data_IF_306409351782
#
_entry.id   IF_306409351782
#
_cell.length_a   1.000
_cell.length_b   1.000
_cell.length_c   1.000
_cell.angle_alpha   90.00
_cell.angle_beta   90.00
_cell.angle_gamma   90.00
#
_symmetry.space_group_name_H-M   'P 1'
#
loop_
_entity.id
_entity.type
_entity.pdbx_description
1 polymer ?
#
# COMPACT_ATOMS: atom_id res chain seq x y z
N UNK A 1 -31.58 1.61 -42.40
CA UNK A 1 -32.19 1.36 -41.35
C UNK A 1 -32.21 2.19 -39.89
N UNK A 2 -32.85 2.13 -39.35
CA UNK A 2 -32.77 2.15 -37.83
C UNK A 2 -32.23 1.49 -37.07
N UNK A 3 -30.99 2.18 -36.75
CA UNK A 3 -29.97 1.32 -35.73
C UNK A 3 -30.42 0.20 -34.83
N UNK A 4 -30.06 -1.04 -34.86
CA UNK A 4 -30.47 -2.10 -33.86
C UNK A 4 -30.87 -1.60 -32.49
N UNK A 5 -29.90 -1.00 -31.86
CA UNK A 5 -29.17 -0.46 -30.57
C UNK A 5 -30.75 -0.17 -30.07
N UNK A 6 -32.19 0.64 -30.44
CA UNK A 6 -32.80 1.11 -29.95
C UNK A 6 -33.99 -0.01 -29.10
N UNK A 7 -34.50 -0.94 -30.14
CA UNK A 7 -35.01 -2.06 -29.75
C UNK A 7 -34.44 -2.77 -28.27
N UNK A 8 -33.09 -3.05 -28.61
CA UNK A 8 -32.47 -3.98 -27.20
C UNK A 8 -32.83 -3.18 -25.91
N UNK A 9 -32.63 -1.49 -25.94
CA UNK A 9 -32.61 -0.87 -24.81
C UNK A 9 -33.80 -0.84 -24.56
N UNK A 10 -34.80 -1.02 -25.35
CA UNK A 10 -36.63 -1.14 -25.02
C UNK A 10 -37.03 -2.40 -24.34
N UNK A 11 -36.41 -3.45 -24.19
CA UNK A 11 -36.68 -4.70 -24.49
C UNK A 11 -36.00 -4.79 -23.10
N UNK A 12 -35.06 -4.27 -22.87
CA UNK A 12 -34.15 -4.46 -21.24
C UNK A 12 -34.80 -3.49 -20.63
N UNK A 13 -35.68 -2.25 -20.96
CA UNK A 13 -35.88 -1.45 -19.94
C UNK A 13 -37.75 -2.13 -19.67
N UNK A 14 -38.31 -2.42 -20.73
CA UNK A 14 -39.26 -2.92 -20.38
C UNK A 14 -39.51 -4.28 -19.63
N UNK A 15 -38.62 -5.32 -19.71
CA UNK A 15 -38.32 -6.61 -18.78
C UNK A 15 -37.35 -6.49 -16.98
N UNK A 16 -36.41 -5.26 -17.35
CA UNK A 16 -35.59 -5.04 -15.95
C UNK A 16 -36.51 -3.84 -15.34
N UNK A 17 -37.63 -3.22 -15.62
CA UNK A 17 -37.98 -2.04 -14.98
C UNK A 17 -38.07 -2.07 -13.62
N UNK A 18 -38.69 -3.23 -13.03
CA UNK A 18 -38.47 -3.13 -11.61
C UNK A 18 -36.67 -3.02 -10.80
N UNK A 19 -35.89 -3.91 -11.47
CA UNK A 19 -34.72 -3.93 -10.69
C UNK A 19 -33.89 -2.54 -11.27
N UNK A 20 -34.21 -1.99 -12.32
CA UNK A 20 -33.49 -0.88 -12.78
C UNK A 20 -34.58 0.60 -11.83
N UNK A 21 -35.69 0.63 -11.39
CA UNK A 21 -36.27 1.14 -10.30
C UNK A 21 -35.63 1.54 -8.80
N UNK A 22 -35.68 -0.02 -8.46
CA UNK A 22 -35.16 -0.41 -7.25
C UNK A 22 -33.45 0.04 -7.33
N UNK A 23 -32.99 0.31 -8.12
CA UNK A 23 -31.46 0.63 -8.11
C UNK A 23 -31.65 2.19 -8.57
N UNK A 24 -32.15 2.89 -9.03
CA UNK A 24 -32.49 4.64 -9.02
C UNK A 24 -33.08 4.97 -7.63
N UNK A 25 -33.81 4.16 -7.34
CA UNK A 25 -34.15 4.29 -5.71
C UNK A 25 -33.28 4.21 -4.50
N UNK A 26 -32.29 3.21 -4.84
CA UNK A 26 -31.15 2.95 -3.88
C UNK A 26 -30.48 4.01 -4.05
N UNK A 27 -29.75 4.12 -5.28
CA UNK A 27 -28.83 5.78 -5.70
C UNK A 27 -29.81 6.81 -5.00
N UNK A 28 -30.59 7.38 -5.56
CA UNK A 28 -31.76 8.54 -4.93
C UNK A 28 -31.51 8.32 -3.34
N UNK A 29 -31.81 7.31 -2.21
CA UNK A 29 -31.46 7.41 -1.07
C UNK A 29 -29.94 7.57 -0.37
N UNK A 30 -29.52 7.12 -1.08
CA UNK A 30 -27.30 7.61 -1.13
C UNK A 30 -27.33 8.92 -1.65
N UNK A 31 -28.04 9.26 -2.33
CA UNK A 31 -27.63 10.70 -2.98
C UNK A 31 -28.29 12.07 -2.11
N UNK A 32 -29.56 11.33 -1.48
CA UNK A 32 -30.40 12.46 -0.53
C UNK A 32 -29.87 12.27 1.01
N UNK A 33 -28.90 11.13 1.46
CA UNK A 33 -28.43 10.88 2.54
C UNK A 33 -26.96 11.64 2.49
N UNK A 34 -26.17 11.70 1.55
CA UNK A 34 -25.62 12.70 0.91
C UNK A 34 -25.47 14.10 1.43
N UNK A 35 -26.72 14.99 0.56
CA UNK A 35 -27.30 16.08 0.61
C UNK A 35 -27.59 16.50 1.98
N UNK A 36 -28.12 15.56 3.08
CA UNK A 36 -28.75 16.07 3.99
C UNK A 36 -28.23 15.73 5.10
N UNK A 37 -27.24 14.78 5.06
CA UNK A 37 -26.12 14.47 6.60
C UNK A 37 -24.94 14.71 6.49
N UNK A 38 -24.36 15.00 5.16
CA UNK A 38 -22.96 15.16 4.91
C UNK A 38 -23.04 15.86 4.71
N UNK A 39 -21.99 16.99 5.08
CA UNK A 39 -21.17 18.19 4.63
C UNK A 39 -20.06 18.04 4.07
N UNK A 40 -20.05 19.27 2.93
CA UNK A 40 -18.82 18.91 1.88
C UNK A 40 -17.66 19.25 2.75
N UNK A 41 -17.11 17.86 3.16
CA UNK A 41 -15.99 17.79 3.32
C UNK A 41 -15.74 16.84 5.07
N UNK A 42 -16.83 16.58 5.55
CA UNK A 42 -17.13 15.66 6.62
C UNK A 42 -16.82 13.85 5.87
N UNK A 43 -16.72 13.58 7.32
CA UNK A 43 -15.61 12.21 7.24
C UNK A 43 -17.00 11.04 7.59
N UNK A 44 -16.84 10.38 6.87
CA UNK A 44 -18.54 9.12 6.81
C UNK A 44 -17.29 7.92 7.67
N UNK A 45 -17.44 8.59 8.82
CA UNK A 45 -16.68 7.72 10.03
C UNK A 45 -18.54 5.93 9.78
N UNK A 46 -18.69 4.71 9.01
CA UNK A 46 -19.34 3.82 9.34
C UNK A 46 -18.91 2.98 10.83
N UNK A 47 -19.73 3.56 11.68
CA UNK A 47 -19.15 3.05 13.29
C UNK A 47 -19.17 1.93 13.81
N UNK A 48 -19.34 0.50 12.39
CA UNK A 48 -19.15 -0.50 12.58
C UNK A 48 -18.48 -0.98 11.18
N UNK A 49 -17.78 -1.93 11.51
CA UNK A 49 -17.28 -3.20 10.27
C UNK A 49 -17.81 -3.76 9.01
N UNK A 50 -19.02 -3.70 9.41
CA UNK A 50 -19.91 -4.34 8.74
C UNK A 50 -20.87 -2.91 7.73
N UNK A 51 -21.19 -1.80 8.25
CA UNK A 51 -22.04 -1.26 7.55
C UNK A 51 -21.82 -1.08 6.45
N UNK A 52 -20.26 -0.37 6.20
CA UNK A 52 -20.19 -0.13 4.66
C UNK A 52 -20.46 -1.49 3.43
N UNK A 53 -19.92 -2.59 3.93
CA UNK A 53 -20.03 -3.55 3.68
C UNK A 53 -21.81 -4.04 3.24
N UNK A 54 -22.40 -3.79 4.23
CA UNK A 54 -23.91 -4.07 3.99
C UNK A 54 -24.95 -2.97 3.27
N UNK A 55 -24.30 -1.72 3.61
CA UNK A 55 -25.08 -0.44 2.62
C UNK A 55 -24.84 -0.29 1.27
N UNK A 56 -23.07 -0.20 1.03
CA UNK A 56 -22.21 0.37 -0.34
C UNK A 56 -21.58 -1.40 -0.86
N UNK A 57 -21.16 -2.19 -0.39
CA UNK A 57 -20.34 -3.58 -1.00
C UNK A 57 -21.60 -4.57 -1.79
N UNK A 58 -22.51 -4.96 -0.80
CA UNK A 58 -23.58 -6.16 -1.35
C UNK A 58 -24.35 -5.62 -2.06
N UNK A 59 -24.59 -4.14 -1.87
CA UNK A 59 -26.20 -3.70 -2.87
C UNK A 59 -25.05 -3.74 -3.96
N UNK A 60 -24.01 -3.35 -4.23
CA UNK A 60 -22.90 -3.02 -5.83
C UNK A 60 -22.92 -4.83 -5.66
N UNK A 61 -22.73 -5.24 -5.04
CA UNK A 61 -21.95 -6.72 -5.66
C UNK A 61 -22.96 -7.14 -6.19
N UNK A 62 -24.16 -7.16 -5.69
CA UNK A 62 -25.82 -7.98 -6.07
C UNK A 62 -25.99 -7.19 -7.35
N UNK A 63 -25.82 -5.81 -7.29
CA UNK A 63 -26.07 -5.07 -8.77
C UNK A 63 -25.29 -5.55 -9.95
N UNK A 64 -24.02 -5.92 -9.26
CA UNK A 64 -22.96 -6.46 -10.57
C UNK A 64 -23.23 -7.63 -11.09
N UNK A 65 -23.81 -8.80 -10.03
CA UNK A 65 -24.31 -10.02 -10.29
C UNK A 65 -25.45 -10.13 -11.41
N UNK A 66 -26.34 -9.25 -10.94
CA UNK A 66 -27.40 -8.63 -11.94
C UNK A 66 -26.94 -8.47 -13.68
N UNK A 67 -26.67 -7.49 -13.45
CA UNK A 67 -26.19 -7.05 -14.76
C UNK A 67 -25.57 -8.31 -15.21
N UNK A 68 -24.39 -8.86 -14.79
CA UNK A 68 -24.28 -9.76 -15.20
C UNK A 68 -24.88 -10.55 -16.19
N UNK A 69 -25.58 -11.52 -15.41
CA UNK A 69 -26.67 -12.27 -15.68
C UNK A 69 -27.63 -11.92 -16.61
N UNK A 70 -28.17 -10.49 -16.55
CA UNK A 70 -29.01 -9.87 -17.86
C UNK A 70 -28.94 -9.60 -18.86
N UNK A 71 -27.28 -8.90 -19.03
CA UNK A 71 -26.41 -8.42 -20.16
C UNK A 71 -25.69 -10.07 -20.90
N UNK A 72 -25.86 -11.02 -19.83
CA UNK A 72 -25.04 -12.34 -21.09
C UNK A 72 -26.42 -13.40 -20.96
N UNK A 73 -27.26 -13.23 -20.75
CA UNK A 73 -28.92 -13.71 -20.86
C UNK A 73 -28.78 -15.23 -20.06
N UNK A 74 -27.70 -15.18 -18.99
CA UNK A 74 -27.56 -16.70 -18.65
C UNK A 74 -28.59 -16.65 -17.42
N UNK A 75 -29.69 -16.46 -17.44
CA UNK A 75 -30.92 -16.42 -16.53
C UNK A 75 -31.56 -17.42 -17.60
N UNK A 76 -31.08 -17.70 -18.85
CA UNK A 76 -31.86 -18.74 -19.98
C UNK A 76 -31.05 -19.47 -20.51
N UNK A 77 -29.65 -19.99 -19.78
CA UNK A 77 -28.67 -20.49 -20.33
C UNK A 77 -29.18 -22.13 -19.44
N UNK A 78 -29.45 -22.75 -20.58
CA UNK A 78 -29.60 -24.41 -20.53
C UNK A 78 -28.61 -25.06 -21.77
N UNK A 79 -27.50 -25.04 -21.15
CA UNK A 79 -26.28 -25.78 -22.03
C UNK A 79 -26.38 -26.71 -22.63
N UNK A 80 -27.91 -27.88 -21.92
CA UNK A 80 -28.67 -28.77 -22.73
C UNK A 80 -29.55 -28.18 -23.74
N UNK A 81 -29.82 -26.97 -23.95
CA UNK A 81 -31.03 -26.57 -24.56
C UNK A 81 -31.07 -26.77 -26.16
N UNK A 82 -32.17 -27.53 -26.82
CA UNK A 82 -32.15 -27.62 -28.49
C UNK A 82 -32.49 -26.26 -28.64
N UNK A 83 -32.48 -24.90 -28.15
CA UNK A 83 -32.71 -23.76 -29.11
C UNK A 83 -31.94 -22.54 -28.18
N UNK A 84 -32.10 -21.83 -29.16
CA UNK A 84 -31.29 -20.61 -28.53
C UNK A 84 -31.76 -19.98 -27.41
N UNK A 85 -30.54 -19.74 -26.66
CA UNK A 85 -30.78 -18.88 -25.58
C UNK A 85 -31.18 -16.70 -25.78
N UNK A 86 -31.17 -16.63 -26.97
CA UNK A 86 -31.65 -15.15 -27.27
C UNK A 86 -33.17 -15.55 -27.93
N UNK A 87 -34.14 -15.06 -26.99
CA UNK A 87 -35.25 -14.54 -27.41
C UNK A 87 -35.46 -14.92 -28.82
N UNK A 88 -36.36 -15.86 -29.43
CA UNK A 88 -37.17 -15.83 -30.35
C UNK A 88 -37.81 -14.68 -31.55
N UNK A 89 -37.90 -14.21 -30.91
CA UNK A 89 -38.56 -12.21 -31.27
C UNK A 89 -37.26 -11.40 -31.75
N UNK A 90 -35.97 -11.71 -31.29
CA UNK A 90 -34.85 -11.34 -31.80
C UNK A 90 -34.22 -11.65 -33.25
N UNK A 91 -34.87 -12.86 -33.58
CA UNK A 91 -34.37 -13.05 -34.62
C UNK A 91 -35.42 -12.72 -36.02
N UNK A 92 -36.56 -12.51 -35.78
CA UNK A 92 -37.51 -11.54 -36.52
C UNK A 92 -37.33 -10.53 -37.26
N UNK A 93 -36.14 -9.77 -36.98
CA UNK A 93 -35.68 -8.56 -37.55
C UNK A 93 -34.21 -9.65 -38.47
N UNK A 94 -33.86 -8.50 -39.61
CA UNK A 94 -32.29 -8.59 -40.12
C UNK A 94 -31.67 -8.47 -39.54
N UNK A 95 -31.03 -8.90 -38.47
CA UNK A 95 -29.96 -8.62 -37.46
C UNK A 95 -29.41 -9.59 -37.64
N UNK A 96 -27.59 -9.13 -37.77
CA UNK A 96 -26.52 -10.16 -37.68
C UNK A 96 -25.89 -10.67 -36.44
N UNK A 97 -25.11 -11.82 -36.36
CA UNK A 97 -24.89 -12.44 -35.36
C UNK A 97 -23.90 -11.21 -33.90
N UNK A 98 -22.93 -10.20 -34.96
CA UNK A 98 -22.49 -9.56 -34.37
C UNK A 98 -23.23 -8.35 -33.40
N UNK A 99 -24.43 -8.19 -34.13
CA UNK A 99 -25.43 -6.97 -33.44
C UNK A 99 -26.38 -7.58 -32.48
N UNK A 100 -26.40 -8.91 -32.35
CA UNK A 100 -27.47 -9.99 -31.42
C UNK A 100 -26.60 -9.97 -30.05
N UNK A 101 -24.97 -10.06 -30.37
CA UNK A 101 -24.29 -10.59 -29.31
C UNK A 101 -23.85 -8.92 -28.70
N UNK A 102 -23.22 -8.11 -29.20
CA UNK A 102 -22.39 -6.78 -29.38
C UNK A 102 -23.22 -5.60 -28.81
N UNK A 103 -24.73 -5.44 -28.92
CA UNK A 103 -25.38 -4.68 -28.76
C UNK A 103 -25.44 -4.58 -26.82
N UNK A 104 -25.99 -5.95 -26.70
CA UNK A 104 -26.28 -6.54 -25.50
C UNK A 104 -24.52 -6.26 -24.35
N UNK A 105 -23.97 -6.43 -24.96
CA UNK A 105 -22.60 -6.79 -24.23
C UNK A 105 -21.99 -5.03 -24.14
N UNK A 106 -21.88 -4.18 -25.29
CA UNK A 106 -22.10 -2.95 -25.08
C UNK A 106 -22.83 -2.42 -24.13
N UNK A 107 -24.10 -2.51 -23.71
CA UNK A 107 -25.12 -1.95 -22.57
C UNK A 107 -24.81 -2.43 -21.68
N UNK A 108 -24.19 -3.34 -21.18
CA UNK A 108 -23.68 -4.64 -20.22
C UNK A 108 -22.30 -3.23 -19.58
N UNK A 109 -21.59 -3.09 -20.32
CA UNK A 109 -19.84 -2.51 -20.10
C UNK A 109 -21.05 -0.65 -19.79
N UNK A 110 -21.45 -0.43 -20.63
CA UNK A 110 -21.97 0.72 -20.54
C UNK A 110 -22.59 1.25 -19.49
N UNK A 111 -23.27 0.00 -18.69
CA UNK A 111 -24.27 0.08 -17.73
C UNK A 111 -23.03 0.16 -16.26
N UNK A 112 -22.21 -0.63 -16.22
CA UNK A 112 -21.26 -0.96 -15.52
C UNK A 112 -20.06 0.03 -15.36
N UNK A 113 -19.50 0.94 -16.14
CA UNK A 113 -19.09 1.81 -16.45
C UNK A 113 -19.49 3.19 -15.11
N UNK A 114 -21.08 3.78 -15.81
CA UNK A 114 -21.54 4.62 -15.42
C UNK A 114 -22.24 4.33 -13.75
N UNK A 115 -22.57 3.23 -13.39
CA UNK A 115 -22.88 2.79 -11.87
C UNK A 115 -21.28 2.78 -11.14
N UNK A 116 -20.34 2.61 -11.83
CA UNK A 116 -18.78 2.90 -10.78
C UNK A 116 -18.80 4.35 -10.44
N UNK A 117 -18.92 4.98 -12.05
CA UNK A 117 -18.65 6.68 -11.73
C UNK A 117 -20.13 7.22 -11.10
N UNK A 118 -21.66 6.98 -11.25
CA UNK A 118 -22.16 7.51 -10.03
C UNK A 118 -21.87 6.98 -8.67
N UNK A 119 -21.87 5.61 -8.10
CA UNK A 119 -21.75 5.04 -6.97
C UNK A 119 -20.42 5.87 -6.49
N UNK A 120 -18.94 6.10 -7.32
CA UNK A 120 -18.48 6.98 -6.63
C UNK A 120 -18.57 8.30 -6.44
N UNK A 121 -19.05 8.99 -6.87
CA UNK A 121 -19.76 9.86 -7.07
C UNK A 121 -20.16 10.29 -5.88
N UNK A 122 -21.62 9.62 -5.16
CA UNK A 122 -22.75 9.70 -4.48
C UNK A 122 -22.09 8.73 -3.00
N UNK A 123 -21.66 8.10 -3.05
CA UNK A 123 -20.60 6.83 -1.74
C UNK A 123 -19.43 7.15 -1.30
N UNK A 124 -18.43 7.53 -2.01
CA UNK A 124 -16.89 7.73 -2.20
C UNK A 124 -16.66 8.80 -2.00
N UNK A 125 -17.09 10.31 -2.76
CA UNK A 125 -16.35 11.55 -2.75
C UNK A 125 -17.71 12.78 -2.14
N UNK A 126 -17.53 13.66 -1.17
CA UNK A 126 -16.15 14.10 -0.54
C UNK A 126 -16.26 13.23 0.84
N UNK A 127 -16.36 11.94 1.20
CA UNK A 127 -16.79 11.50 2.71
C UNK A 127 -15.35 11.37 3.37
N UNK A 128 -14.51 12.26 2.89
CA UNK A 128 -12.97 12.24 3.79
C UNK A 128 -12.45 11.13 4.11
N UNK A 129 -13.05 9.64 3.34
CA UNK A 129 -12.78 8.42 3.51
C UNK A 129 -11.74 8.51 2.02
N UNK A 130 -10.82 8.95 2.93
CA UNK A 130 -9.51 8.13 2.00
C UNK A 130 -9.25 6.73 2.15
N UNK A 131 -9.60 6.24 0.71
CA UNK A 131 -9.10 5.57 0.25
C UNK A 131 -8.08 5.53 -0.31
N UNK A 132 -6.78 5.34 1.15
CA UNK A 132 -5.59 5.31 0.59
C UNK A 132 -5.35 3.32 -0.09
N UNK A 133 -6.20 3.06 -1.57
CA UNK A 133 -6.21 1.72 -1.70
C UNK A 133 -4.92 1.55 -1.90
N UNK A 134 -3.97 2.28 -2.36
CA UNK A 134 -2.95 1.78 -2.34
C UNK A 134 -1.77 2.36 -1.39
N UNK A 135 -1.54 3.29 -0.80
CA UNK A 135 -0.47 3.30 -0.19
C UNK A 135 -0.07 2.21 1.06
N UNK A 136 -0.65 2.44 1.92
CA UNK A 136 -0.40 1.65 3.51
C UNK A 136 -0.95 0.29 3.35
N UNK A 137 -1.87 0.37 2.36
CA UNK A 137 -2.69 -1.39 2.18
C UNK A 137 -1.43 -2.06 1.12
N UNK A 138 -1.13 -1.26 0.09
CA UNK A 138 0.24 -1.72 -0.82
C UNK A 138 1.17 -2.16 0.01
N UNK A 139 1.69 -1.29 1.15
CA UNK A 139 2.98 -1.83 2.04
C UNK A 139 2.74 -2.88 2.67
N UNK A 140 1.26 -3.27 3.71
CA UNK A 140 0.78 -4.02 3.95
C UNK A 140 0.81 -5.41 3.10
N UNK A 141 0.57 -5.51 1.80
CA UNK A 141 0.51 -6.29 0.63
C UNK A 141 2.11 -6.85 0.56
N UNK A 142 2.41 -6.10 0.01
CA UNK A 142 3.73 -5.89 -0.32
C UNK A 142 4.82 -6.69 0.45
N UNK A 143 5.18 -6.00 1.86
CA UNK A 143 5.62 -6.79 2.75
C UNK A 143 5.29 -7.88 3.49
N UNK A 144 3.95 -8.03 3.42
CA UNK A 144 3.50 -9.35 4.15
C UNK A 144 3.91 -9.14 5.58
N UNK A 145 3.99 -8.19 6.42
CA UNK A 145 4.15 -8.53 7.68
C UNK A 145 3.47 -8.67 8.38
N UNK A 146 1.85 -8.41 8.34
CA UNK A 146 0.36 -9.05 8.72
C UNK A 146 0.80 -10.39 9.27
N UNK A 147 1.16 -11.27 8.29
CA UNK A 147 1.24 -12.78 8.28
C UNK A 147 2.32 -13.10 9.12
N UNK A 148 3.66 -12.33 9.51
CA UNK A 148 4.51 -12.35 10.68
C UNK A 148 3.68 -12.16 12.23
N UNK A 149 3.26 -10.99 11.99
CA UNK A 149 2.60 -10.19 13.55
C UNK A 149 1.36 -11.32 13.69
N UNK A 150 0.56 -11.82 12.91
CA UNK A 150 -0.72 -13.05 13.18
C UNK A 150 0.25 -14.01 14.22
N UNK A 151 1.40 -14.92 13.44
CA UNK A 151 2.21 -15.90 13.66
C UNK A 151 3.08 -15.90 15.19
N UNK A 152 3.62 -14.31 15.58
CA UNK A 152 4.62 -14.41 16.69
C UNK A 152 3.81 -13.02 17.57
N UNK A 153 2.53 -12.57 17.65
CA UNK A 153 1.81 -12.25 18.90
C UNK A 153 2.13 -10.64 18.73
N UNK A 154 2.91 -9.91 17.13
CA UNK A 154 3.05 -8.56 17.57
C UNK A 154 2.46 -7.65 16.26
N UNK A 155 2.24 -6.03 16.98
CA UNK A 155 0.98 -5.47 16.35
C UNK A 155 2.32 -4.32 15.40
N UNK A 156 1.51 -4.33 13.99
CA UNK A 156 2.00 -3.74 12.58
C UNK A 156 1.58 -2.67 12.79
N UNK A 157 1.19 -1.17 12.43
CA UNK A 157 1.02 0.05 12.33
C UNK A 157 1.79 0.07 10.76
N UNK A 158 0.38 0.63 9.71
CA UNK A 158 0.74 1.63 8.83
C UNK A 158 0.52 2.82 8.76
N UNK A 159 1.05 3.81 9.22
CA UNK A 159 0.85 5.06 9.22
C UNK A 159 1.40 5.53 7.63
N UNK A 160 -0.18 6.90 7.53
CA UNK A 160 -0.34 7.29 6.13
C UNK A 160 0.75 8.50 6.58
N UNK A 161 1.84 8.64 5.15
CA UNK A 161 2.09 10.38 5.23
C UNK A 161 1.02 11.20 4.78
N UNK A 162 1.24 12.64 4.88
CA UNK A 162 0.27 13.27 4.04
C UNK A 162 0.33 13.49 2.50
N UNK A 163 -0.96 13.60 2.14
CA UNK A 163 -1.19 13.85 0.56
C UNK A 163 -0.62 14.99 -0.01
N UNK A 164 0.57 14.93 -1.14
CA UNK A 164 1.30 15.71 -1.99
C UNK A 164 0.68 15.39 -3.69
N UNK A 165 -0.16 16.07 -4.01
CA UNK A 165 -0.52 15.62 -5.14
C UNK A 165 -0.95 14.45 -5.72
N UNK A 166 -1.70 13.55 -4.66
CA UNK A 166 -2.50 12.52 -4.99
C UNK A 166 -1.61 11.06 -4.38
N UNK A 167 -0.36 11.34 -4.35
CA UNK A 167 0.61 10.28 -3.37
C UNK A 167 0.93 10.56 -1.73
N UNK A 168 0.65 10.02 -0.95
CA UNK A 168 1.34 9.51 0.42
C UNK A 168 2.44 9.63 0.37
N UNK A 169 3.15 11.08 1.36
CA UNK A 169 4.30 11.17 1.24
C UNK A 169 4.73 11.43 2.59
N UNK A 170 5.75 11.10 2.96
CA UNK A 170 6.98 11.54 4.15
C UNK A 170 7.36 12.78 3.88
N UNK A 171 7.90 13.94 4.18
CA UNK A 171 8.54 14.94 4.06
C UNK A 171 10.13 14.89 4.32
N UNK A 172 10.35 13.62 4.52
CA UNK A 172 11.84 13.04 4.94
C UNK A 172 12.92 13.93 3.92
N UNK A 173 12.71 14.50 2.99
CA UNK A 173 13.51 14.67 1.43
C UNK A 173 14.67 15.81 2.12
N UNK A 174 13.97 17.01 2.69
CA UNK A 174 14.75 17.64 3.05
C UNK A 174 14.22 18.58 4.77
N UNK A 175 15.30 19.25 5.67
CA UNK A 175 14.92 19.49 6.59
C UNK A 175 13.94 20.65 6.69
N UNK A 176 12.87 21.10 7.44
CA UNK A 176 12.25 21.92 7.98
C UNK A 176 10.44 20.88 8.76
N UNK A 177 9.83 22.51 8.70
CA UNK A 177 8.25 22.38 9.82
C UNK A 177 7.59 20.97 9.01
N UNK A 178 7.62 20.70 7.62
CA UNK A 178 7.38 19.65 7.40
C UNK A 178 7.40 17.83 7.71
N UNK A 179 8.52 18.06 7.94
CA UNK A 179 10.00 16.79 8.44
C UNK A 179 9.42 16.65 9.80
N UNK A 180 9.53 17.94 10.50
CA UNK A 180 9.15 17.80 12.03
C UNK A 180 7.47 17.61 12.86
N UNK A 181 7.21 17.66 11.74
CA UNK A 181 5.49 17.56 11.99
C UNK A 181 4.96 15.70 11.80
N UNK A 182 5.97 15.67 10.60
CA UNK A 182 5.99 13.68 10.18
C UNK A 182 6.28 13.23 11.60
N UNK A 183 7.40 13.54 12.26
CA UNK A 183 8.20 12.98 13.54
C UNK A 183 7.17 13.56 14.67
N UNK A 184 6.71 13.81 14.81
CA UNK A 184 6.27 14.45 15.82
C UNK A 184 5.00 13.43 15.80
N UNK A 185 4.16 13.51 14.29
CA UNK A 185 2.99 12.41 14.14
C UNK A 185 3.27 10.98 14.67
N UNK A 186 4.47 10.95 13.94
CA UNK A 186 4.87 9.07 14.24
C UNK A 186 5.23 9.16 15.94
N UNK A 187 5.91 9.92 16.43
CA UNK A 187 5.95 9.84 18.38
C UNK A 187 4.82 9.83 18.77
N UNK A 188 3.62 10.67 18.39
CA UNK A 188 2.61 10.88 19.23
C UNK A 188 1.89 9.60 19.07
N UNK A 189 1.86 8.78 17.50
CA UNK A 189 1.51 7.66 17.80
C UNK A 189 1.62 6.69 18.47
N UNK A 190 3.19 6.53 18.60
CA UNK A 190 3.66 5.26 19.87
C UNK A 190 2.60 5.71 20.63
N UNK A 191 2.92 6.88 21.27
CA UNK A 191 2.29 7.18 22.87
C UNK A 191 0.98 6.86 22.71
N UNK A 192 -0.15 6.82 21.76
CA UNK A 192 -1.12 6.68 21.91
C UNK A 192 -1.59 5.08 22.09
N UNK A 193 -0.54 4.76 20.97
CA UNK A 193 -1.16 2.99 20.93
C UNK A 193 -0.13 2.31 22.16
N UNK A 194 1.09 3.19 23.08
CA UNK A 194 1.73 2.51 24.09
C UNK A 194 0.24 2.49 25.38
N UNK A 195 -0.96 3.31 25.20
CA UNK A 195 -1.70 3.83 26.20
C UNK A 195 -3.33 3.01 25.81
N UNK A 196 -2.94 2.54 24.60
CA UNK A 196 -3.95 1.77 24.43
C UNK A 196 -4.02 -0.21 24.25
N UNK A 197 -2.91 -0.41 24.40
CA UNK A 197 -2.12 -1.36 24.04
C UNK A 197 -1.01 -1.91 24.95
N UNK A 198 -1.25 -3.25 25.39
CA UNK A 198 0.41 -3.80 26.20
C UNK A 198 1.50 -3.76 24.80
N UNK A 199 1.76 -2.75 24.81
CA UNK A 199 3.01 -2.42 24.11
C UNK A 199 4.32 -2.62 24.91
N UNK A 200 5.53 -3.37 23.87
CA UNK A 200 6.70 -2.81 25.24
C UNK A 200 7.30 -2.10 24.35
N UNK A 201 7.50 -1.13 25.22
CA UNK A 201 8.31 0.18 24.86
C UNK A 201 9.70 -0.19 24.59
N UNK A 202 11.13 -0.97 24.96
CA UNK A 202 12.07 -1.78 24.48
C UNK A 202 11.94 -2.36 22.85
N UNK A 203 10.67 -2.35 22.39
CA UNK A 203 11.06 -3.28 20.99
C UNK A 203 9.73 -2.54 20.17
N UNK A 204 10.29 -1.01 20.10
CA UNK A 204 9.47 -0.49 18.70
C UNK A 204 10.11 -0.18 17.71
N UNK A 205 10.29 -1.39 16.26
CA UNK A 205 11.10 -0.98 15.44
C UNK A 205 10.07 -0.25 14.29
N UNK A 206 10.54 0.13 13.26
CA UNK A 206 10.25 0.82 12.38
C UNK A 206 10.79 0.17 11.27
N UNK A 207 10.42 0.40 9.36
CA UNK A 207 11.26 -0.10 8.45
C UNK A 207 9.67 0.73 7.30
N UNK A 208 10.42 0.40 5.83
CA UNK A 208 10.09 1.12 5.05
C UNK A 208 10.65 0.74 3.36
N UNK A 209 9.62 1.13 2.63
CA UNK A 209 10.03 0.98 0.94
C UNK A 209 10.06 2.13 0.63
N UNK A 210 11.11 2.28 -0.19
CA UNK A 210 11.83 4.06 -0.85
C UNK A 210 11.39 5.18 0.01
N UNK A 211 10.81 6.12 -0.13
CA UNK A 211 10.87 7.66 0.84
C UNK A 211 10.32 6.94 2.38
N UNK A 212 9.35 5.74 2.54
CA UNK A 212 9.55 5.07 3.94
C UNK A 212 10.65 4.68 5.06
N UNK A 213 11.71 4.27 3.76
CA UNK A 213 12.65 3.84 4.17
C UNK A 213 13.63 5.03 4.81
N UNK A 214 13.34 5.93 3.90
CA UNK A 214 14.49 7.58 4.17
C UNK A 214 13.32 8.38 5.56
N UNK A 215 12.00 8.10 5.64
CA UNK A 215 11.07 8.50 7.24
C UNK A 215 11.97 7.44 7.89
N UNK A 216 12.53 5.99 7.73
CA UNK A 216 12.91 5.02 9.27
C UNK A 216 14.53 5.26 9.82
N UNK A 217 15.15 5.79 8.41
CA UNK A 217 16.52 6.88 8.31
C UNK A 217 16.18 8.03 9.75
N UNK A 218 15.56 9.04 9.12
CA UNK A 218 15.12 9.58 9.83
C UNK A 218 14.76 9.63 11.35
N UNK A 219 13.63 8.75 11.68
CA UNK A 219 13.03 7.98 12.78
C UNK A 219 14.33 7.53 13.68
N UNK A 220 15.34 6.64 12.86
CA UNK A 220 16.31 6.35 13.80
C UNK A 220 17.41 7.59 14.31
N UNK A 221 17.48 8.84 13.85
CA UNK A 221 18.00 10.25 14.46
C UNK A 221 17.31 10.55 15.36
N UNK A 222 15.78 10.71 15.06
CA UNK A 222 14.82 11.93 15.88
C UNK A 222 14.38 11.01 16.90
N UNK A 223 14.14 10.15 16.79
CA UNK A 223 13.56 9.17 18.17
C UNK A 223 14.39 7.72 18.40
N UNK A 224 15.51 8.07 18.38
CA UNK A 224 16.52 6.78 18.97
C UNK A 224 16.29 6.35 19.96
N UNK A 225 15.93 6.98 21.38
CA UNK A 225 15.34 6.56 22.07
C UNK A 225 13.98 5.91 22.68
N UNK A 226 13.56 5.44 21.72
CA UNK A 226 12.20 5.20 21.45
C UNK A 226 12.54 3.66 20.48
N UNK A 227 13.18 3.93 18.97
CA UNK A 227 13.30 3.02 18.11
C UNK A 227 14.65 2.00 18.77
N UNK A 228 13.99 0.81 18.78
CA UNK A 228 15.17 -0.13 18.94
C UNK A 228 16.03 -0.74 18.02
N UNK A 229 15.33 -0.81 16.91
CA UNK A 229 15.79 -0.84 15.44
C UNK A 229 15.71 -0.49 13.91
N UNK A 230 16.25 0.04 13.35
CA UNK A 230 15.30 -0.10 11.79
C UNK A 230 15.14 -1.24 10.47
N UNK A 231 14.65 -0.58 10.08
CA UNK A 231 14.85 -1.78 8.33
C UNK A 231 14.49 -0.73 7.09
N UNK A 232 14.91 -0.86 6.44
CA UNK A 232 15.01 -0.37 4.85
C UNK A 232 14.84 -1.13 3.74
N UNK A 233 14.13 -0.74 2.58
CA UNK A 233 14.09 -1.43 1.79
C UNK A 233 14.42 -0.23 0.43
N UNK A 234 15.34 -0.49 -0.69
CA UNK A 234 15.25 0.42 -1.79
C UNK A 234 14.89 1.89 -1.34
N UNK A 235 15.58 2.25 -0.03
CA UNK A 235 15.38 3.85 0.86
C UNK A 235 15.61 4.80 0.03
N UNK A 236 15.04 5.51 -0.30
CA UNK A 236 15.16 7.17 -0.55
C UNK A 236 15.35 8.04 0.07
N UNK A 237 16.34 7.80 0.88
CA UNK A 237 17.69 8.55 1.72
C UNK A 237 18.15 9.98 0.87
N UNK A 238 17.86 11.12 1.30
CA UNK A 238 18.31 12.35 0.30
C UNK A 238 19.12 13.44 1.73
N UNK A 239 18.64 13.21 3.07
CA UNK A 239 19.10 13.90 4.22
C UNK A 239 20.58 13.40 4.44
N UNK A 240 21.69 14.36 4.20
CA UNK A 240 23.21 13.94 4.68
C UNK A 240 23.06 13.52 5.99
N UNK A 241 23.97 12.26 6.58
CA UNK A 241 24.81 12.48 7.71
C UNK A 241 24.89 13.21 8.67
N UNK A 242 25.30 14.43 8.46
CA UNK A 242 25.15 16.04 9.46
C UNK A 242 23.82 16.63 9.82
N UNK A 243 22.80 15.88 9.06
CA UNK A 243 21.96 16.89 9.77
C UNK A 243 21.60 15.38 10.53
N UNK A 244 22.29 14.38 10.66
CA UNK A 244 21.83 14.03 12.30
C UNK A 244 22.64 14.30 13.46
N UNK A 245 22.03 14.82 14.58
CA UNK A 245 22.40 15.19 15.95
C UNK A 245 22.96 14.56 16.71
N UNK A 246 21.83 13.34 16.41
CA UNK A 246 21.40 12.08 17.38
C UNK A 246 22.80 10.99 17.39
N UNK A 247 23.88 10.66 17.83
CA UNK A 247 24.90 9.74 17.84
C UNK A 247 24.44 8.96 18.36
N UNK A 248 23.43 8.21 19.14
CA UNK A 248 22.93 6.83 20.13
C UNK A 248 23.07 5.46 18.26
N UNK A 249 24.01 4.94 18.78
CA UNK A 249 23.67 3.76 18.07
C UNK A 249 22.55 3.15 17.38
N UNK A 250 22.07 2.72 16.65
CA UNK A 250 20.84 2.22 16.23
C UNK A 250 21.24 1.17 15.22
N UNK A 251 20.46 -0.07 15.89
CA UNK A 251 20.81 -1.65 14.55
C UNK A 251 20.25 -1.03 13.21
N UNK A 252 20.84 -1.64 11.85
CA UNK A 252 19.64 -1.46 11.22
C UNK A 252 20.55 -2.66 9.96
N UNK A 253 19.44 -2.99 9.71
CA UNK A 253 19.35 -3.77 8.15
C UNK A 253 18.45 -3.22 7.01
N UNK A 254 19.59 -3.47 6.19
CA UNK A 254 18.99 -2.67 4.59
C UNK A 254 18.91 -3.54 3.51
N UNK A 255 18.13 -3.68 2.84
CA UNK A 255 17.96 -4.18 1.15
C UNK A 255 18.14 -3.28 -0.23
N UNK A 256 18.84 -3.34 -0.91
CA UNK A 256 18.61 -2.86 -2.31
C UNK A 256 19.06 -3.66 -3.27
N UNK A 257 18.29 -3.59 -4.17
CA UNK A 257 18.40 -3.58 -5.74
C UNK A 257 19.35 -3.12 -6.51
N UNK A 258 20.21 -3.44 -7.41
CA UNK A 258 21.48 -2.73 -8.45
C UNK A 258 20.80 -2.42 -9.47
N UNK A 259 19.80 -3.29 -9.65
CA UNK A 259 18.70 -2.91 -10.77
C UNK A 259 17.80 -1.69 -10.77
N UNK A 260 17.76 -0.88 -9.50
CA UNK A 260 16.35 -0.04 -9.08
C UNK A 260 17.26 1.25 -9.66
N UNK A 261 16.59 1.49 -10.59
CA UNK A 261 15.70 2.90 -11.29
C UNK A 261 15.62 4.14 -10.90
N UNK A 262 14.84 4.00 -9.67
CA UNK A 262 14.30 5.25 -8.81
C UNK A 262 15.41 5.87 -7.39
N UNK A 263 15.61 4.34 -7.32
CA UNK A 263 16.77 4.87 -6.13
C UNK A 263 18.31 4.23 -6.10
N UNK A 264 19.28 4.83 -7.00
CA UNK A 264 20.15 4.37 -7.82
C UNK A 264 20.61 3.78 -6.42
N UNK A 265 21.39 2.39 -6.61
CA UNK A 265 21.73 1.73 -5.89
C UNK A 265 23.48 2.51 -5.92
N UNK A 266 24.18 3.02 -7.09
CA UNK A 266 25.37 3.72 -7.02
C UNK A 266 25.27 5.21 -6.17
N UNK A 267 23.81 5.80 -5.71
CA UNK A 267 23.56 7.06 -5.91
C UNK A 267 23.61 8.29 -6.81
N UNK A 268 23.71 9.32 -6.58
CA UNK A 268 23.39 10.35 -8.12
C UNK A 268 21.66 10.77 -7.96
N UNK A 269 21.98 11.21 -9.54
CA UNK A 269 20.37 12.00 -9.64
C UNK A 269 19.98 10.97 -10.53
N UNK A 270 18.48 10.50 -9.64
CA UNK A 270 17.35 10.32 -10.67
C UNK A 270 16.29 11.07 -10.93
N UNK A 271 15.82 9.98 -12.16
CA UNK A 271 14.59 10.79 -12.87
C UNK A 271 13.21 10.87 -12.15
N UNK A 272 13.18 10.34 -10.65
CA UNK A 272 12.36 10.26 -9.85
C UNK A 272 12.27 10.95 -8.43
N UNK A 273 13.86 11.16 -8.65
CA UNK A 273 14.46 11.25 -7.30
C UNK A 273 14.60 12.91 -7.32
N UNK A 274 13.69 13.66 -6.36
CA UNK A 274 13.98 15.19 -6.12
C UNK A 274 15.17 15.60 -5.44
N UNK A 275 16.03 15.03 -5.48
CA UNK A 275 17.57 15.12 -4.94
C UNK A 275 18.46 13.79 -5.65
N UNK A 276 20.05 14.48 -5.49
CA UNK A 276 21.18 13.07 -5.71
C UNK A 276 20.91 12.58 -4.30
N UNK A 277 21.19 11.06 -4.72
CA UNK A 277 21.19 10.43 -2.98
C UNK A 277 22.63 9.60 -3.32
N UNK A 278 23.10 9.09 -1.92
CA UNK A 278 24.07 8.73 -1.88
C UNK A 278 24.00 7.47 -2.20
N UNK A 279 25.52 6.67 -2.43
CA UNK A 279 25.92 5.58 -2.84
C UNK A 279 25.04 4.31 -1.61
N UNK A 280 24.64 3.73 -1.91
CA UNK A 280 24.07 2.57 -0.92
C UNK A 280 24.99 1.64 -0.11
N UNK A 281 26.16 1.09 -0.54
CA UNK A 281 27.38 1.00 0.08
C UNK A 281 27.85 2.16 1.29
N UNK A 282 28.26 3.24 0.65
CA UNK A 282 28.54 3.94 1.78
C UNK A 282 27.57 4.94 2.41
N UNK A 283 26.45 4.42 2.24
CA UNK A 283 25.43 4.45 2.94
C UNK A 283 25.60 3.68 4.79
N UNK A 284 25.96 3.03 4.26
CA UNK A 284 25.37 1.34 5.26
C UNK A 284 26.88 1.31 5.76
N UNK A 285 28.28 2.15 5.48
CA UNK A 285 29.76 2.42 5.84
C UNK A 285 29.31 3.65 6.81
N UNK A 286 28.86 4.37 6.64
CA UNK A 286 28.42 5.64 7.10
C UNK A 286 27.72 5.19 8.71
N UNK A 287 26.41 4.28 8.50
CA UNK A 287 25.23 3.71 9.19
C UNK A 287 26.75 3.26 10.63
N UNK A 288 27.58 1.92 10.04
CA UNK A 288 28.46 1.42 10.38
C UNK A 288 29.35 2.33 11.28
N UNK A 289 29.77 3.89 10.59
CA UNK A 289 30.83 4.64 11.47
C UNK A 289 29.79 5.32 12.88
N UNK A 290 28.88 5.36 12.75
CA UNK A 290 27.24 5.81 13.47
C UNK A 290 27.55 4.62 14.68
N UNK A 291 27.43 3.70 14.38
CA UNK A 291 27.44 2.36 15.46
C UNK A 291 28.60 2.02 15.63
N UNK A 292 30.07 2.53 15.48
CA UNK A 292 30.73 2.53 15.74
C UNK A 292 31.37 0.97 15.86
N UNK A 293 30.85 1.08 14.62
CA UNK A 293 31.20 -0.84 14.11
C UNK A 293 33.12 -1.42 14.19
N UNK A 294 33.49 -2.56 14.12
CA UNK A 294 34.57 -2.58 13.68
C UNK A 294 35.48 -2.15 12.17
N UNK A 295 36.56 -2.56 11.88
CA UNK A 295 36.68 -2.21 10.55
C UNK A 295 36.49 -3.05 9.35
N UNK A 296 36.32 -4.41 10.00
CA UNK A 296 36.00 -5.97 9.12
C UNK A 296 34.27 -5.99 9.22
N UNK A 297 34.33 -6.40 7.50
CA UNK A 297 32.72 -6.82 6.99
C UNK A 297 33.30 -8.16 7.22
N UNK A 298 31.72 -8.80 7.08
CA UNK A 298 31.56 -10.35 6.74
C UNK A 298 30.60 -10.17 5.07
N UNK A 299 31.26 -10.72 4.57
CA UNK A 299 30.51 -11.05 3.56
C UNK A 299 29.69 -12.88 3.30
N UNK A 300 28.53 -12.92 3.11
CA UNK A 300 27.84 -13.88 2.54
C UNK A 300 27.08 -13.94 1.38
N UNK A 301 26.97 -15.19 1.25
CA UNK A 301 26.02 -15.43 0.05
C UNK A 301 24.94 -16.30 0.41
N UNK A 302 23.84 -15.17 0.60
CA UNK A 302 22.31 -16.28 1.21
C UNK A 302 21.49 -17.05 0.15
N UNK A 303 21.63 -16.04 -1.33
CA UNK A 303 21.39 -17.09 -2.82
C UNK A 303 22.11 -16.52 -3.26
N UNK A 304 22.11 -16.83 -4.75
CA UNK A 304 23.06 -17.10 -6.21
C UNK A 304 23.17 -14.93 -6.45
N UNK A 305 21.88 -14.43 -6.38
CA UNK A 305 21.73 -12.98 -6.38
C UNK A 305 21.72 -11.91 -5.24
N UNK A 306 22.06 -12.69 -4.22
CA UNK A 306 21.94 -12.22 -2.86
C UNK A 306 23.05 -12.26 -1.88
N UNK A 307 23.78 -10.83 -1.70
CA UNK A 307 25.06 -10.97 -0.95
C UNK A 307 24.74 -9.73 0.08
N UNK A 308 24.27 -10.45 1.92
CA UNK A 308 24.71 -9.55 2.49
C UNK A 308 26.00 -8.99 3.09
N UNK A 309 26.22 -8.07 3.63
CA UNK A 309 27.47 -7.36 4.31
C UNK A 309 27.35 -7.16 5.65
N UNK A 310 27.82 -7.83 6.55
CA UNK A 310 27.37 -7.33 8.23
C UNK A 310 28.89 -6.84 8.27
N UNK A 311 28.92 -5.54 9.07
CA UNK A 311 29.42 -4.56 9.75
C UNK A 311 29.45 -5.69 11.36
N UNK A 312 30.50 -5.72 11.29
CA UNK A 312 30.72 -6.59 12.95
C UNK A 312 31.30 -5.82 14.54
N UNK A 313 30.77 -6.07 15.40
CA UNK A 313 31.82 -5.63 16.67
C UNK A 313 31.21 -3.89 17.01
N UNK A 314 29.48 -3.75 16.31
CA UNK A 314 29.25 -2.76 16.51
C UNK A 314 29.07 -2.17 18.16
N UNK A 315 29.01 -0.93 18.53
CA UNK A 315 28.72 -0.61 19.78
C UNK A 315 27.62 -0.39 20.45
N UNK A 316 27.37 -1.18 21.70
CA UNK A 316 26.01 -1.61 21.78
C UNK A 316 24.91 -2.28 21.17
N UNK A 317 25.43 -3.33 20.80
CA UNK A 317 24.67 -4.43 20.13
C UNK A 317 23.92 -3.71 18.62
N UNK A 318 24.66 -2.50 18.02
CA UNK A 318 23.96 -2.18 17.03
C UNK A 318 24.48 -2.81 15.69
N UNK A 319 24.01 -3.61 15.59
CA UNK A 319 24.29 -4.33 14.22
C UNK A 319 24.18 -3.83 13.18
N UNK A 320 25.18 -3.52 11.96
CA UNK A 320 24.60 -3.20 10.58
C UNK A 320 24.46 -4.17 9.79
N UNK A 321 23.78 -4.23 8.84
CA UNK A 321 23.03 -5.57 8.00
C UNK A 321 23.03 -5.03 6.65
N UNK A 322 23.57 -4.95 5.66
CA UNK A 322 23.16 -4.27 3.82
C UNK A 322 23.20 -6.13 3.27
N UNK A 323 21.96 -5.91 2.71
CA UNK A 323 21.39 -7.09 1.68
C UNK A 323 21.42 -6.40 0.32
N UNK A 324 22.40 -6.66 -0.56
CA UNK A 324 22.59 -6.50 -2.17
C UNK A 324 21.70 -7.40 -3.03
N UNK A 325 20.61 -7.16 -3.74
CA UNK A 325 20.02 -7.80 -4.34
C UNK A 325 20.38 -7.43 -6.09
N UNK A 326 21.50 -8.57 -6.45
CA UNK A 326 21.86 -8.24 -7.77
C UNK A 326 20.75 -8.22 -8.50
N UNK A 327 20.42 -7.68 -9.44
CA UNK A 327 19.68 -7.20 -10.71
C UNK A 327 18.26 -7.14 -10.14
N UNK A 328 17.84 -7.21 -8.75
CA UNK A 328 17.05 -6.36 -8.64
C UNK A 328 16.82 -5.02 -8.40
N UNK A 329 15.30 -4.66 -8.31
CA UNK A 329 14.93 -3.29 -8.81
C UNK A 329 14.37 -2.82 -7.53
N UNK A 330 13.08 -1.95 -7.60
CA UNK A 330 12.30 -0.60 -6.85
C UNK A 330 11.68 -1.57 -5.76
N UNK A 331 11.95 -2.62 -5.71
CA UNK A 331 10.61 -4.02 -4.95
C UNK A 331 11.29 -4.53 -3.80
N UNK A 332 10.33 -4.91 -3.41
CA UNK A 332 10.49 -5.62 -1.83
C UNK A 332 10.64 -6.82 -2.09
N UNK A 333 12.13 -7.24 -1.45
CA UNK A 333 12.70 -9.14 -1.65
C UNK A 333 11.43 -9.67 -1.09
N UNK A 334 11.14 -10.65 -1.71
CA UNK A 334 10.10 -11.53 -0.89
C UNK A 334 8.42 -11.63 -0.79
N UNK A 335 8.85 -9.84 -1.45
CA UNK A 335 7.29 -9.60 -1.12
C UNK A 335 6.17 -10.21 -2.48
N UNK A 336 4.60 -9.37 -2.85
CA UNK A 336 4.01 -9.41 -3.43
C UNK A 336 4.64 -8.61 -4.79
N UNK A 337 4.36 -9.06 -5.61
CA UNK A 337 4.81 -8.46 -7.13
C UNK A 337 4.25 -7.25 -7.74
N UNK A 338 5.37 -6.26 -8.01
CA UNK A 338 5.23 -4.90 -7.74
C UNK A 338 5.10 -4.89 -10.18
N UNK A 339 4.68 -3.62 -10.63
CA UNK A 339 5.33 -3.63 -11.76
C UNK A 339 6.64 -3.09 -12.43
N UNK A 340 6.73 -4.79 -12.85
CA UNK A 340 8.28 -4.86 -13.07
C UNK A 340 8.62 -3.41 -14.88
N UNK A 341 8.00 -3.33 -15.44
CA UNK A 341 8.61 -2.62 -16.28
C UNK A 341 8.47 -0.82 -15.91
N UNK A 342 8.51 -1.08 -14.48
CA UNK A 342 8.48 -0.09 -14.05
C UNK A 342 9.50 0.73 -12.52
N UNK A 343 9.57 -0.32 -12.09
CA UNK A 343 10.12 -0.48 -10.78
C UNK A 343 11.13 -1.84 -11.23
N UNK A 344 11.46 -2.36 -12.02
CA UNK A 344 12.45 -3.39 -12.27
C UNK A 344 11.96 -4.73 -11.31
N UNK A 345 13.21 -6.08 -11.78
CA UNK A 345 12.57 -7.19 -11.12
C UNK A 345 12.43 -7.23 -9.23
N UNK A 346 11.40 -8.18 -9.06
CA UNK A 346 11.05 -8.55 -7.33
C UNK A 346 11.99 -9.72 -7.65
N UNK A 347 12.93 -9.55 -6.88
CA UNK A 347 13.58 -10.46 -5.95
C UNK A 347 12.92 -12.24 -5.30
N UNK A 348 13.08 -13.14 -5.53
CA UNK A 348 12.02 -14.38 -4.77
C UNK A 348 13.24 -14.78 -3.36
N UNK A 349 14.09 -14.69 -3.98
CA UNK A 349 15.15 -15.45 -3.56
C UNK A 349 15.73 -15.17 -2.10
N UNK A 350 15.25 -14.03 -1.03
CA UNK A 350 15.34 -13.49 0.39
C UNK A 350 13.92 -12.98 0.56
N UNK A 351 13.71 -13.29 1.88
CA UNK A 351 12.59 -12.67 2.30
C UNK A 351 12.33 -11.93 3.23
N UNK A 352 12.55 -10.24 2.67
CA UNK A 352 13.23 -9.04 3.42
C UNK A 352 12.33 -9.23 4.75
N UNK A 353 11.36 -9.30 4.53
CA UNK A 353 10.25 -9.57 6.04
C UNK A 353 10.83 -9.92 6.88
N UNK A 354 10.97 -11.21 6.61
CA UNK A 354 11.32 -12.35 7.83
C UNK A 354 12.89 -12.10 8.08
N UNK A 355 13.77 -11.46 7.25
CA UNK A 355 15.34 -11.38 7.99
C UNK A 355 15.29 -10.24 8.55
N UNK A 356 14.40 -9.05 8.65
CA UNK A 356 14.05 -7.66 9.49
C UNK A 356 13.24 -8.12 10.74
N UNK A 357 12.80 -9.39 10.75
CA UNK A 357 11.91 -9.77 11.89
C UNK A 357 12.95 -10.85 12.87
N UNK A 358 14.10 -11.70 12.37
CA UNK A 358 14.79 -12.21 12.67
C UNK A 358 15.95 -11.10 13.59
N UNK A 359 16.27 -10.40 12.60
CA UNK A 359 16.97 -9.12 13.19
C UNK A 359 16.44 -7.88 14.26
N UNK A 360 15.27 -8.01 13.80
CA UNK A 360 14.55 -7.34 15.34
C UNK A 360 14.42 -7.96 16.47
N UNK A 361 13.97 -9.15 16.58
CA UNK A 361 13.76 -9.86 17.90
C UNK A 361 15.38 -9.27 18.30
N UNK A 362 15.89 -9.43 17.94
CA UNK A 362 17.42 -9.83 18.16
C UNK A 362 18.08 -8.38 19.28
N UNK A 363 17.12 -7.04 19.00
CA UNK A 363 17.77 -5.78 19.36
C UNK A 363 16.28 -4.97 19.69
N UNK A 364 16.89 -4.95 21.12
CA UNK A 364 16.27 -4.06 21.95
C UNK A 364 16.72 -2.81 22.44
N UNK A 365 16.28 -1.89 23.16
CA UNK A 365 16.28 -0.46 23.63
C UNK A 365 17.25 -1.07 25.32
N UNK A 366 18.27 -1.08 25.61
CA UNK A 366 18.98 -1.28 26.97
C UNK A 366 17.84 -0.51 28.20
N UNK A 367 17.79 -1.01 29.20
CA UNK A 367 17.37 -0.71 30.43
C UNK A 367 17.89 1.11 30.85
N UNK A 368 18.92 1.34 30.64
CA UNK A 368 19.94 2.42 30.74
C UNK A 368 19.39 3.60 29.85
N UNK A 369 18.54 3.39 29.03
CA UNK A 369 18.06 4.06 27.53
C UNK A 369 16.67 4.37 28.53
N UNK A 370 15.74 3.34 28.54
CA UNK A 370 14.67 3.73 28.92
C UNK A 370 14.80 4.72 30.40
N UNK A 371 15.29 4.62 31.22
CA UNK A 371 15.66 5.55 32.60
C UNK A 371 15.57 6.95 32.52
N UNK A 372 16.03 7.46 31.18
CA UNK A 372 16.38 8.72 30.87
C UNK A 372 15.05 9.53 29.93
N UNK A 373 13.98 8.12 29.89
CA UNK A 373 12.68 8.75 29.21
C UNK A 373 11.84 9.15 30.44
N UNK A 374 12.41 8.51 32.01
CA UNK A 374 10.98 8.61 32.93
C UNK A 374 11.54 10.32 33.83
N UNK A 375 12.76 10.59 33.45
CA UNK A 375 12.81 12.07 33.79
C UNK A 375 12.60 13.16 32.69
N UNK A 376 12.43 12.74 31.67
CA UNK A 376 11.75 13.91 30.65
C UNK A 376 10.13 13.91 30.76
#
# INVERSE_FOLDING_TARGET
MRSPAAPFAWEFRRRHRWGLAALTLYLAVLGTLRLLVLEPGERVTLDHDWSFALVVVVPLGSTFMYFLAVFSFGHAGDLAARHSIYPARMFTLPLTNAALAGWPMLYGSAAMTVLWLVTRLLAVWPSGVDIPVVWPALQRDISGWNRLADRHGFIVVYPSGLDVGGIRDWRAIRPGKGLTKDVRFISDLIDDLEKAYNIDPTRIYTNGLSNGGGMAFVLSCTLSGRIAAVGMVAAAHYLPWSWSTDHRPVPMISFHGTADSIALYEGGTSWLGPEPSADVSERAANWARRNRCGPDTVESMVAAEVTPRDYVDCAGDAAVVLFTIHGGGHTWPGGGPLPEWFLGPTSSSVDATRQMWTFFREHRLREAQSAARAAQ
#
